data_IF_594843461119
#
_entry.id   IF_594843461119
#
_cell.length_a   1.000
_cell.length_b   1.000
_cell.length_c   1.000
_cell.angle_alpha   90.00
_cell.angle_beta   90.00
_cell.angle_gamma   90.00
#
_symmetry.space_group_name_H-M   'P 1'
#
loop_
_entity.id
_entity.type
_entity.pdbx_description
1 polymer ?
#
# COMPACT_ATOMS: atom_id res chain seq x y z
N UNK A 1 -14.46 -7.79 14.27
CA UNK A 1 -14.51 -7.63 12.77
C UNK A 1 -13.64 -6.27 12.52
N UNK A 2 -12.35 -6.67 11.89
CA UNK A 2 -11.92 -5.21 11.33
C UNK A 2 -12.92 -4.89 10.41
N UNK A 3 -12.47 -3.53 9.53
CA UNK A 3 -12.83 -3.08 8.72
C UNK A 3 -11.95 -3.24 7.70
N UNK A 4 -12.07 -3.15 6.41
CA UNK A 4 -10.97 -3.22 5.37
C UNK A 4 -11.38 -1.90 4.36
N UNK A 5 -10.97 -1.18 4.13
CA UNK A 5 -10.88 0.11 3.18
C UNK A 5 -9.96 -0.18 2.08
N UNK A 6 -10.28 -0.29 0.63
CA UNK A 6 -9.78 -0.69 -0.18
C UNK A 6 -10.10 0.16 -1.48
N UNK A 7 -8.54 0.95 -2.18
CA UNK A 7 -8.95 2.22 -3.07
C UNK A 7 -8.57 1.45 -4.48
N UNK A 8 -9.34 1.87 -5.45
CA UNK A 8 -8.80 0.83 -6.72
C UNK A 8 -9.24 1.81 -7.63
N UNK A 9 -8.47 1.55 -9.04
CA UNK A 9 -8.93 2.45 -10.34
C UNK A 9 -10.25 2.00 -10.89
N UNK A 10 -11.23 3.28 -11.56
CA UNK A 10 -12.49 2.56 -12.27
C UNK A 10 -11.95 3.40 -12.98
N UNK A 11 -11.36 3.37 -14.33
CA UNK A 11 -11.03 4.20 -15.57
C UNK A 11 -10.13 5.16 -14.68
N UNK A 12 -10.70 6.72 -14.72
CA UNK A 12 -10.25 8.00 -14.80
C UNK A 12 -9.84 8.60 -13.52
N UNK A 13 -10.70 7.87 -12.87
CA UNK A 13 -10.82 8.05 -11.35
C UNK A 13 -10.68 6.62 -10.05
N UNK A 14 -10.13 7.26 -8.97
CA UNK A 14 -9.82 6.14 -7.78
C UNK A 14 -11.60 6.04 -7.10
N UNK A 15 -11.76 5.25 -7.12
CA UNK A 15 -13.05 4.44 -6.28
C UNK A 15 -12.38 3.93 -4.81
N UNK A 16 -13.30 4.30 -3.53
CA UNK A 16 -13.24 3.56 -2.07
C UNK A 16 -14.76 2.86 -2.08
N UNK A 17 -13.94 1.84 -1.05
CA UNK A 17 -15.00 0.16 -0.81
C UNK A 17 -14.22 0.70 0.13
N UNK A 18 -15.56 0.23 1.64
CA UNK A 18 -15.48 -0.48 2.75
C UNK A 18 -16.09 -1.83 2.53
N UNK A 19 -15.28 -2.97 3.28
CA UNK A 19 -16.13 -4.12 2.98
C UNK A 19 -16.27 -4.50 1.95
N UNK A 20 -15.78 -4.13 0.74
CA UNK A 20 -16.39 -4.26 -1.00
C UNK A 20 -17.43 -3.35 -1.56
N UNK A 21 -18.03 -2.86 -0.12
CA UNK A 21 -19.26 -1.94 -0.58
C UNK A 21 -18.57 -0.40 -1.08
N UNK A 22 -18.92 0.50 -2.39
CA UNK A 22 -18.50 1.41 -2.91
C UNK A 22 -19.12 2.66 -1.36
N UNK A 23 -18.21 3.44 -1.48
CA UNK A 23 -18.62 4.75 -0.88
C UNK A 23 -18.68 6.08 -1.84
N UNK A 24 -19.51 6.93 -1.57
CA UNK A 24 -20.38 7.88 -2.11
C UNK A 24 -19.71 9.16 -1.47
N UNK A 25 -18.78 10.52 -1.97
CA UNK A 25 -18.03 11.14 -1.93
C UNK A 25 -18.93 12.07 -2.86
N UNK A 26 -19.94 12.23 -3.42
CA UNK A 26 -20.79 13.37 -4.33
C UNK A 26 -21.27 14.25 -3.25
N UNK A 27 -21.33 14.10 -2.02
CA UNK A 27 -21.81 15.19 -0.93
C UNK A 27 -21.05 15.96 -0.23
N UNK A 28 -20.03 14.94 0.03
CA UNK A 28 -19.10 14.97 1.26
C UNK A 28 -17.83 14.87 0.43
N UNK A 29 -17.00 15.38 0.70
CA UNK A 29 -15.43 14.95 0.45
C UNK A 29 -14.49 14.03 1.53
N UNK A 30 -15.19 14.21 2.75
CA UNK A 30 -14.56 13.41 3.65
C UNK A 30 -15.83 12.32 4.59
N UNK A 31 -15.21 11.26 4.86
CA UNK A 31 -15.85 10.36 6.16
C UNK A 31 -15.16 10.26 7.29
N UNK A 32 -15.85 9.82 8.41
CA UNK A 32 -15.48 9.81 9.67
C UNK A 32 -15.61 8.37 9.58
N UNK A 33 -14.81 7.55 9.98
CA UNK A 33 -15.18 5.81 10.19
C UNK A 33 -14.50 5.68 11.27
N UNK A 34 -14.65 4.50 12.15
CA UNK A 34 -14.45 3.78 12.89
C UNK A 34 -13.23 3.38 13.10
N UNK A 35 -11.55 4.44 13.52
CA UNK A 35 -10.45 4.61 13.56
C UNK A 35 -9.64 4.95 12.55
N UNK A 36 -10.38 5.32 11.25
CA UNK A 36 -9.94 6.14 9.90
C UNK A 36 -10.75 6.98 9.56
N UNK A 37 -10.12 7.91 9.34
CA UNK A 37 -10.70 8.96 8.01
C UNK A 37 -10.30 9.02 6.80
N UNK A 38 -10.90 9.31 6.40
CA UNK A 38 -11.36 9.42 4.54
C UNK A 38 -11.04 10.50 3.94
N UNK A 39 -10.39 11.11 3.33
CA UNK A 39 -10.35 12.48 2.51
C UNK A 39 -10.38 11.94 1.09
N UNK A 40 -11.08 12.74 -0.27
CA UNK A 40 -11.10 12.46 -1.35
C UNK A 40 -11.42 13.93 -2.13
N UNK A 41 -10.40 14.88 -1.85
CA UNK A 41 -10.67 16.20 -2.83
C UNK A 41 -10.88 15.92 -3.98
N UNK A 42 -10.52 14.98 -4.72
CA UNK A 42 -10.98 15.03 -6.15
C UNK A 42 -10.76 13.57 -6.83
N UNK A 43 -11.41 13.34 -7.57
CA UNK A 43 -11.84 11.45 -8.08
C UNK A 43 -10.13 11.25 -8.36
N UNK A 44 -8.95 11.71 -8.45
CA UNK A 44 -7.81 11.13 -8.44
C UNK A 44 -7.20 11.28 -7.80
N UNK A 45 -7.50 11.62 -6.50
CA UNK A 45 -6.81 11.80 -4.91
C UNK A 45 -7.30 11.55 -3.89
N UNK A 46 -7.14 9.88 -3.12
CA UNK A 46 -7.63 9.95 -2.23
C UNK A 46 -6.60 9.71 -0.81
N UNK A 47 -6.71 10.29 0.30
CA UNK A 47 -6.31 10.16 1.38
C UNK A 47 -6.61 9.47 2.51
N UNK A 48 -5.84 8.30 2.86
CA UNK A 48 -6.76 7.46 4.61
C UNK A 48 -5.83 8.23 5.64
N UNK A 49 -6.52 7.98 6.22
CA UNK A 49 -5.77 8.71 7.60
C UNK A 49 -6.07 7.55 8.90
N UNK A 50 -4.89 6.80 9.54
CA UNK A 50 -5.46 6.12 10.95
C UNK A 50 -5.77 6.95 12.02
N UNK A 51 -6.61 6.61 12.89
CA UNK A 51 -6.16 6.49 14.08
C UNK A 51 -5.00 7.03 14.91
N UNK A 52 -3.54 6.41 14.34
CA UNK A 52 -2.36 5.97 15.34
C UNK A 52 -1.37 7.58 14.41
N UNK A 53 -2.04 8.42 13.58
CA UNK A 53 -1.23 9.35 12.79
C UNK A 53 -0.74 8.51 11.25
N UNK A 54 -0.92 7.66 11.10
CA UNK A 54 -0.38 6.95 9.82
C UNK A 54 -1.20 7.23 8.95
N UNK A 55 -0.56 7.95 7.79
CA UNK A 55 -1.36 7.67 6.54
C UNK A 55 -0.99 7.52 5.13
N UNK A 56 -2.12 6.96 3.89
CA UNK A 56 -2.18 6.67 2.93
C UNK A 56 -2.50 8.08 1.86
N UNK A 57 -1.59 8.41 0.76
CA UNK A 57 -2.04 8.90 -0.42
C UNK A 57 -1.89 8.53 -1.43
N UNK A 58 -2.82 8.18 -2.28
CA UNK A 58 -2.97 7.66 -3.45
C UNK A 58 -3.52 8.66 -4.71
N UNK A 59 -2.69 8.75 -6.08
CA UNK A 59 -2.48 10.07 -6.83
C UNK A 59 -2.86 8.68 -7.83
N UNK A 60 -3.75 9.25 -8.89
CA UNK A 60 -3.94 8.74 -10.13
C UNK A 60 -3.81 9.55 -11.15
N UNK A 61 -2.42 9.30 -11.64
CA UNK A 61 -1.73 10.25 -13.16
C UNK A 61 -1.85 9.60 -14.04
N UNK A 62 -2.45 9.72 -15.43
CA UNK A 62 -2.04 9.15 -16.34
C UNK A 62 -2.12 7.89 -16.56
N UNK A 63 -3.33 7.30 -15.98
CA UNK A 63 -3.80 5.86 -15.68
C UNK A 63 -2.61 4.97 -14.56
N UNK A 64 -1.67 5.50 -14.43
CA UNK A 64 -0.61 5.15 -12.92
C UNK A 64 -1.42 5.88 -11.71
N UNK A 65 -1.34 4.56 -10.65
CA UNK A 65 -1.70 4.92 -9.25
C UNK A 65 -0.48 4.82 -8.42
N UNK A 66 -0.31 5.99 -7.54
CA UNK A 66 0.90 6.05 -6.86
C UNK A 66 0.55 6.08 -5.03
N UNK A 67 1.49 5.51 -4.86
CA UNK A 67 0.98 5.46 -3.36
C UNK A 67 2.12 5.78 -2.44
N UNK A 68 1.50 7.08 -1.90
CA UNK A 68 2.87 7.54 -0.42
C UNK A 68 2.25 7.44 0.47
N UNK A 69 2.93 6.73 1.45
CA UNK A 69 3.14 6.52 2.58
C UNK A 69 3.49 7.44 3.82
N UNK A 70 2.73 8.16 5.00
CA UNK A 70 3.27 8.85 5.67
C UNK A 70 2.76 8.41 7.07
N UNK A 71 4.21 8.78 7.83
CA UNK A 71 4.30 8.05 9.29
C UNK A 71 4.48 8.67 9.97
N UNK A 72 3.99 9.08 11.32
CA UNK A 72 4.69 9.50 12.50
C UNK A 72 5.76 9.26 13.08
N UNK A 73 6.33 9.97 13.48
CA UNK A 73 8.24 9.87 14.23
C UNK A 73 7.79 8.73 15.37
N UNK A 74 7.14 8.55 15.93
CA UNK A 74 6.72 7.17 16.78
C UNK A 74 6.87 6.39 16.18
N UNK A 75 6.90 6.23 14.46
CA UNK A 75 7.12 4.73 13.85
C UNK A 75 8.68 4.44 13.48
N UNK A 76 9.56 5.41 14.14
CA UNK A 76 11.10 4.84 14.28
C UNK A 76 11.68 4.01 14.35
N UNK A 77 12.32 3.31 13.66
CA UNK A 77 12.90 1.95 14.05
C UNK A 77 11.51 0.83 14.11
N UNK A 78 10.41 1.14 14.07
CA UNK A 78 9.47 0.63 14.19
C UNK A 78 8.72 0.03 12.66
N UNK A 79 9.65 0.56 11.18
CA UNK A 79 8.94 0.00 10.12
C UNK A 79 10.12 -0.94 9.60
N UNK A 80 9.59 -2.50 8.43
CA UNK A 80 10.15 -2.80 7.78
C UNK A 80 9.62 -3.24 6.58
N UNK A 81 10.00 -3.47 5.68
CA UNK A 81 9.57 -3.70 4.15
C UNK A 81 10.17 -3.30 3.16
N UNK A 82 9.16 -2.95 2.17
CA UNK A 82 9.82 -2.74 1.01
C UNK A 82 10.31 -1.25 1.07
N UNK A 83 9.62 -0.31 1.68
CA UNK A 83 9.95 1.29 2.34
C UNK A 83 11.30 1.26 3.29
N UNK A 84 11.78 0.15 3.57
CA UNK A 84 12.63 0.17 4.54
C UNK A 84 12.94 0.42 5.97
N UNK A 85 13.36 0.44 6.65
CA UNK A 85 13.54 1.03 8.35
C UNK A 85 13.41 2.43 8.69
N UNK A 86 12.84 3.09 9.08
CA UNK A 86 12.59 4.01 9.46
C UNK A 86 13.29 4.56 10.25
N UNK A 87 15.17 4.61 10.08
CA UNK A 87 15.83 5.35 11.45
C UNK A 87 16.92 6.15 10.42
N UNK A 88 16.68 6.77 9.92
CA UNK A 88 17.51 7.51 8.83
C UNK A 88 19.11 7.18 8.47
N UNK A 89 18.60 5.86 8.43
CA UNK A 89 19.74 4.74 7.82
C UNK A 89 19.84 4.23 6.48
N UNK A 90 20.53 4.75 5.35
CA UNK A 90 20.03 3.99 4.32
C UNK A 90 20.88 2.76 4.08
N UNK A 91 21.75 2.39 4.50
CA UNK A 91 22.58 1.43 4.50
C UNK A 91 21.79 -0.16 4.83
N UNK A 92 20.84 0.01 5.83
CA UNK A 92 19.79 -1.48 6.37
C UNK A 92 18.55 -1.00 6.01
N UNK A 93 17.91 -0.33 4.68
CA UNK A 93 16.83 -0.10 4.14
C UNK A 93 16.32 -1.50 3.15
N UNK A 94 17.60 -1.86 2.99
CA UNK A 94 17.33 -3.42 1.94
C UNK A 94 17.58 -4.68 3.22
N UNK A 95 16.77 -4.49 3.84
CA UNK A 95 16.80 -5.21 5.62
C UNK A 95 15.80 -6.57 5.06
N UNK A 96 16.38 -7.94 4.36
CA UNK A 96 15.00 -8.99 3.94
C UNK A 96 13.98 -9.12 5.27
N UNK A 97 12.88 -9.93 5.51
CA UNK A 97 12.20 -10.26 6.28
C UNK A 97 13.60 -11.17 7.69
N UNK A 98 14.00 -12.49 7.20
CA UNK A 98 15.39 -12.81 8.39
C UNK A 98 16.06 -12.01 8.68
N UNK A 99 16.27 -10.99 8.71
CA UNK A 99 16.95 -9.90 9.25
C UNK A 99 18.47 -9.55 8.16
N UNK A 100 18.46 -10.15 7.14
CA UNK A 100 19.75 -9.59 6.76
C UNK A 100 19.74 -8.58 5.54
N UNK A 101 20.92 -7.94 5.65
CA UNK A 101 21.11 -6.08 4.93
C UNK A 101 21.46 -7.20 3.54
N UNK A 102 21.17 -6.44 2.53
CA UNK A 102 21.57 -6.34 1.38
C UNK A 102 22.91 -5.67 0.68
N UNK A 103 23.87 -5.78 0.25
CA UNK A 103 24.80 -5.24 0.10
C UNK A 103 24.62 -3.94 -0.83
N UNK A 104 25.41 -2.58 -0.67
CA UNK A 104 25.26 -1.66 -1.63
C UNK A 104 25.50 -1.72 -2.98
N UNK A 105 26.59 -3.11 -3.01
CA UNK A 105 27.05 -3.32 -4.42
C UNK A 105 25.91 -4.52 -5.00
N UNK A 106 24.57 -4.86 -4.60
CA UNK A 106 23.66 -5.60 -4.89
C UNK A 106 23.59 -5.65 -6.74
N UNK A 107 23.14 -6.96 -6.92
CA UNK A 107 22.77 -6.87 -8.18
C UNK A 107 21.71 -6.69 -9.00
N UNK A 108 20.65 -6.98 -9.81
CA UNK A 108 19.28 -6.42 -9.90
C UNK A 108 18.64 -7.82 -9.83
N UNK A 109 19.66 -8.77 -9.55
CA UNK A 109 18.87 -10.39 -9.28
C UNK A 109 18.31 -10.42 -7.83
N UNK A 110 19.86 -9.84 -7.33
CA UNK A 110 19.43 -9.75 -5.67
C UNK A 110 18.41 -8.51 -4.90
N UNK A 111 17.98 -7.67 -6.15
CA UNK A 111 17.22 -6.37 -6.12
C UNK A 111 16.07 -7.09 -5.98
N UNK A 112 15.88 -8.08 -6.83
CA UNK A 112 14.62 -8.18 -7.66
C UNK A 112 14.25 -9.96 -6.52
N UNK A 113 15.04 -10.70 -5.68
CA UNK A 113 15.09 -11.56 -4.94
C UNK A 113 14.48 -10.90 -3.98
N UNK A 114 15.31 -9.51 -2.99
CA UNK A 114 14.79 -8.92 -1.91
C UNK A 114 13.05 -8.56 -2.05
N UNK A 115 12.97 -7.75 -2.87
CA UNK A 115 11.29 -7.65 -3.65
C UNK A 115 10.29 -8.47 -3.37
N UNK A 116 10.90 -9.76 -3.98
CA UNK A 116 10.06 -11.09 -3.68
C UNK A 116 9.77 -11.48 -2.53
N UNK A 117 10.99 -11.57 -1.76
CA UNK A 117 10.74 -11.85 -0.42
C UNK A 117 9.84 -11.21 0.65
N UNK A 118 9.33 -10.09 0.03
CA UNK A 118 8.67 -9.34 0.79
C UNK A 118 7.02 -9.24 0.30
N UNK A 119 7.06 -10.47 -1.02
CA UNK A 119 5.68 -10.79 -1.29
C UNK A 119 4.80 -11.64 0.63
N UNK A 120 3.29 -11.38 0.12
CA UNK A 120 2.39 -11.72 1.20
C UNK A 120 1.68 -12.89 0.85
N UNK A 121 1.37 -13.45 2.00
CA UNK A 121 0.75 -14.92 1.47
C UNK A 121 -0.81 -14.73 0.71
N UNK A 122 -1.41 -15.55 0.24
CA UNK A 122 -2.62 -15.49 -0.50
C UNK A 122 -3.44 -15.36 0.06
N UNK A 123 -3.49 -15.75 1.27
CA UNK A 123 -4.28 -15.84 2.29
C UNK A 123 -4.39 -13.94 3.22
N UNK A 124 -3.36 -13.48 3.19
CA UNK A 124 -3.21 -12.11 3.88
C UNK A 124 -3.39 -10.94 2.12
N UNK A 125 -3.60 -11.24 1.35
CA UNK A 125 -3.62 -10.54 0.15
C UNK A 125 -4.80 -9.92 0.25
N UNK A 126 -4.73 -8.42 0.04
CA UNK A 126 -5.90 -7.33 0.09
C UNK A 126 -5.83 -7.23 -1.55
N UNK A 127 -5.25 -7.50 -2.17
CA UNK A 127 -5.12 -7.15 -3.45
C UNK A 127 -6.37 -7.91 -4.30
N UNK A 128 -7.13 -7.50 -5.20
CA UNK A 128 -7.93 -8.33 -5.97
C UNK A 128 -7.80 -8.18 -7.21
N UNK A 129 -7.92 -9.19 -7.90
CA UNK A 129 -7.75 -9.44 -9.17
C UNK A 129 -8.96 -9.40 -9.93
N UNK A 130 -9.84 -8.84 -10.59
CA UNK A 130 -10.93 -8.25 -10.75
C UNK A 130 -10.77 -9.03 -12.51
N UNK A 131 -9.95 -9.42 -13.16
CA UNK A 131 -9.71 -10.11 -14.25
C UNK A 131 -9.15 -11.26 -14.28
N UNK A 132 -8.72 -12.54 -15.19
CA UNK A 132 -8.47 -13.71 -15.86
C UNK A 132 -6.78 -13.26 -16.10
N UNK A 133 -7.21 -11.48 -16.65
CA UNK A 133 -5.19 -11.73 -16.96
C UNK A 133 -4.83 -10.81 -16.17
N UNK A 134 -6.10 -10.33 -15.11
CA UNK A 134 -4.79 -9.87 -13.59
C UNK A 134 -3.89 -10.87 -13.22
N UNK A 135 -5.11 -12.12 -12.74
CA UNK A 135 -4.73 -13.29 -12.42
C UNK A 135 -3.85 -13.44 -12.54
N UNK A 136 -3.99 -13.87 -14.10
CA UNK A 136 -2.08 -14.75 -15.02
C UNK A 136 -1.09 -14.50 -14.65
N UNK A 137 -1.68 -12.75 -14.83
CA UNK A 137 0.03 -11.87 -14.60
C UNK A 137 0.34 -11.89 -13.37
N UNK A 138 -0.03 -11.48 -12.91
CA UNK A 138 0.09 -10.96 -11.86
C UNK A 138 -0.16 -11.22 -10.47
N UNK A 139 -1.15 -12.35 -10.22
CA UNK A 139 -0.56 -13.64 -9.19
C UNK A 139 0.44 -14.62 -9.21
N UNK A 140 0.73 -14.50 -8.24
CA UNK A 140 2.45 -15.41 -7.69
C UNK A 140 1.83 -16.36 -6.82
N UNK A 141 1.12 -17.52 -7.16
CA UNK A 141 1.07 -18.58 -6.11
C UNK A 141 2.37 -19.20 -5.36
N UNK A 142 2.58 -18.90 -4.11
CA UNK A 142 3.19 -19.11 -3.53
C UNK A 142 3.61 -21.17 -3.47
N UNK A 143 4.48 -21.15 -4.02
CA UNK A 143 4.26 -23.20 -3.80
C UNK A 143 4.60 -23.43 -2.38
#
# INVERSE_FOLDING_TARGET
SSDVIEVRTAGDHLQVLRNQKILSFTEQRWMDLQGVFVFVPSPQNVTIIFSSGAAVELRLHEATMMATVLLPVEFSNLTLGLLGRMNSDPSDDLMTRPGEVISSNATLEEIFTFGAGWNISNMSSLFTYDSHYLLDSYFFPLG
#
